data_IF_292473212683
#
_entry.id   IF_292473212683
#
_cell.length_a   1.000
_cell.length_b   1.000
_cell.length_c   1.000
_cell.angle_alpha   90.00
_cell.angle_beta   90.00
_cell.angle_gamma   90.00
#
_symmetry.space_group_name_H-M   'P 1'
#
loop_
_entity.id
_entity.type
_entity.pdbx_description
1 polymer ?
#
# COMPACT_ATOMS: atom_id res chain seq x y z
N UNK A 1 10.83 -1.63 -9.51
CA UNK A 1 11.50 -0.71 -10.18
C UNK A 1 12.17 0.43 -8.90
N UNK A 2 13.51 0.46 -8.82
CA UNK A 2 13.73 2.35 -8.63
C UNK A 2 13.59 3.08 -9.18
N UNK A 3 12.92 3.83 -8.86
CA UNK A 3 12.87 5.50 -9.57
C UNK A 3 12.86 6.48 -9.10
N UNK A 4 14.11 7.09 -9.41
CA UNK A 4 14.73 8.21 -8.65
C UNK A 4 14.29 9.67 -9.38
N UNK A 5 13.93 10.27 -9.02
CA UNK A 5 13.52 11.40 -9.41
C UNK A 5 14.31 12.83 -8.92
N UNK A 6 16.18 12.37 -9.01
CA UNK A 6 17.14 12.97 -7.84
C UNK A 6 18.03 13.65 -9.12
N UNK A 7 17.57 13.75 -10.19
CA UNK A 7 18.21 14.79 -11.06
C UNK A 7 17.28 16.05 -11.18
N UNK A 8 17.94 17.60 -12.02
CA UNK A 8 17.13 18.98 -11.52
C UNK A 8 16.60 18.69 -12.94
N UNK A 9 15.05 18.79 -12.61
CA UNK A 9 13.70 18.50 -13.64
C UNK A 9 13.38 17.67 -14.17
N UNK A 10 13.85 16.13 -13.18
CA UNK A 10 13.20 15.18 -13.56
C UNK A 10 12.06 14.63 -12.71
N UNK A 11 10.66 15.47 -13.02
CA UNK A 11 9.56 15.04 -12.29
C UNK A 11 8.67 14.82 -13.09
N UNK A 12 7.35 14.01 -12.73
CA UNK A 12 5.76 13.71 -13.82
C UNK A 12 6.38 12.38 -14.00
N UNK A 13 7.38 11.74 -13.90
CA UNK A 13 7.60 10.26 -14.21
C UNK A 13 6.18 9.42 -14.11
N UNK A 14 6.28 8.21 -14.50
CA UNK A 14 4.88 7.47 -14.26
C UNK A 14 5.23 5.72 -14.33
N UNK A 15 4.58 4.57 -13.86
CA UNK A 15 4.29 3.34 -14.10
C UNK A 15 2.90 3.27 -14.10
N UNK A 16 2.29 2.63 -15.59
CA UNK A 16 0.75 2.77 -15.76
C UNK A 16 0.73 1.47 -16.34
N UNK A 17 -0.35 1.32 -15.58
CA UNK A 17 -1.20 -0.45 -16.85
C UNK A 17 0.17 -1.44 -17.25
N UNK A 18 0.69 -1.41 -15.95
CA UNK A 18 1.79 -2.75 -15.84
C UNK A 18 1.28 -3.75 -14.86
N UNK A 19 1.88 -5.11 -15.39
CA UNK A 19 1.58 -6.10 -14.81
C UNK A 19 2.58 -6.95 -13.94
N UNK A 20 2.71 -6.28 -12.67
CA UNK A 20 3.81 -7.19 -11.79
C UNK A 20 3.47 -8.59 -10.99
N UNK A 21 3.63 -9.33 -11.77
CA UNK A 21 3.67 -10.91 -11.51
C UNK A 21 4.57 -11.51 -11.09
N UNK A 22 4.66 -12.80 -9.71
CA UNK A 22 5.04 -13.40 -9.44
C UNK A 22 6.95 -13.35 -8.81
N UNK A 23 6.71 -11.70 -8.45
CA UNK A 23 8.22 -11.04 -7.79
C UNK A 23 8.53 -12.07 -6.42
N UNK A 24 9.31 -13.04 -6.85
CA UNK A 24 9.43 -13.48 -5.20
C UNK A 24 9.81 -12.69 -3.98
N UNK A 25 9.53 -13.32 -3.17
CA UNK A 25 9.88 -12.59 -1.89
C UNK A 25 11.70 -13.01 -1.08
N UNK A 26 12.48 -11.77 -1.37
CA UNK A 26 13.45 -11.81 -0.87
C UNK A 26 13.72 -10.75 0.15
N UNK A 27 14.05 -11.36 1.44
CA UNK A 27 14.52 -10.58 2.32
C UNK A 27 15.64 -9.58 2.47
N UNK A 28 15.00 -8.57 2.41
CA UNK A 28 16.09 -7.02 2.99
C UNK A 28 15.36 -5.67 2.29
N UNK A 29 16.19 -4.92 3.03
CA UNK A 29 15.38 -3.79 2.77
C UNK A 29 16.07 -3.16 1.29
N UNK A 30 15.03 -2.60 0.74
CA UNK A 30 15.34 -1.60 -0.28
C UNK A 30 15.05 -2.58 -1.85
N UNK A 31 14.02 -3.68 -1.59
CA UNK A 31 13.73 -4.30 -2.84
C UNK A 31 12.26 -4.38 -2.73
N UNK A 32 11.54 -2.75 -2.87
CA UNK A 32 10.55 -2.46 -3.31
C UNK A 32 9.73 -2.52 -4.66
N UNK A 33 8.34 -3.24 -5.11
CA UNK A 33 8.25 -3.44 -6.43
C UNK A 33 8.45 -2.02 -6.95
N UNK A 34 8.28 -0.69 -6.38
CA UNK A 34 8.17 0.62 -6.49
C UNK A 34 8.84 1.40 -5.56
N UNK A 35 9.90 1.67 -5.67
CA UNK A 35 10.23 2.97 -4.90
C UNK A 35 10.02 4.04 -5.75
N UNK A 36 9.47 4.84 -5.09
CA UNK A 36 9.68 6.68 -5.51
C UNK A 36 10.39 7.61 -4.75
N UNK A 37 12.12 7.82 -4.96
CA UNK A 37 12.58 8.96 -4.67
C UNK A 37 12.76 10.16 -5.50
N UNK A 38 13.26 11.46 -4.62
CA UNK A 38 12.91 12.46 -5.18
C UNK A 38 12.63 14.08 -3.77
N UNK A 39 11.80 15.17 -4.93
CA UNK A 39 11.88 16.61 -3.70
C UNK A 39 11.16 15.66 -2.97
N UNK A 40 11.08 15.92 -1.67
CA UNK A 40 10.42 16.00 0.08
C UNK A 40 11.10 14.80 0.51
N UNK A 41 12.08 13.85 0.26
CA UNK A 41 12.22 12.88 0.84
C UNK A 41 12.91 13.10 2.15
N UNK A 42 13.78 14.02 1.98
CA UNK A 42 14.59 14.42 3.34
C UNK A 42 14.01 15.86 3.83
N UNK A 43 13.30 16.32 3.08
CA UNK A 43 12.91 17.51 3.95
C UNK A 43 11.10 17.71 2.84
N UNK A 44 9.99 17.51 4.15
CA UNK A 44 8.79 17.21 3.08
C UNK A 44 7.95 18.59 3.34
N UNK A 45 8.51 19.71 3.78
CA UNK A 45 8.24 21.22 3.75
C UNK A 45 8.96 22.03 1.97
N UNK A 46 9.24 21.13 1.32
CA UNK A 46 9.75 21.80 -0.03
C UNK A 46 8.53 21.68 -1.06
N UNK A 47 8.33 23.28 -1.14
CA UNK A 47 7.14 23.32 -2.23
C UNK A 47 7.33 22.36 -3.80
N UNK A 48 8.24 21.49 -4.12
CA UNK A 48 8.58 20.96 -5.04
C UNK A 48 8.05 19.28 -4.62
N UNK A 49 8.36 18.69 -5.42
CA UNK A 49 8.33 17.36 -5.37
C UNK A 49 8.66 16.16 -6.74
N UNK A 50 8.58 14.37 -6.45
CA UNK A 50 8.66 13.58 -7.52
C UNK A 50 7.88 14.21 -8.85
N UNK A 51 6.36 14.18 -8.04
CA UNK A 51 4.87 13.97 -9.40
C UNK A 51 4.72 13.03 -9.71
N UNK A 52 5.30 11.75 -9.04
CA UNK A 52 5.04 10.81 -9.69
C UNK A 52 3.32 9.83 -9.92
N UNK A 53 3.60 9.10 -11.07
CA UNK A 53 2.18 8.74 -11.12
C UNK A 53 2.40 7.19 -11.07
N UNK A 54 1.63 6.23 -10.36
CA UNK A 54 1.38 5.24 -10.16
C UNK A 54 -0.12 4.48 -10.33
N UNK A 55 -0.45 4.27 -11.50
CA UNK A 55 -1.62 4.35 -12.36
C UNK A 55 -2.03 2.96 -12.70
N UNK A 56 -3.20 2.27 -12.20
CA UNK A 56 -3.94 1.27 -12.95
C UNK A 56 -2.63 0.24 -13.09
N UNK A 57 -1.99 -0.35 -12.46
CA UNK A 57 -1.09 -1.60 -11.93
C UNK A 57 -2.19 -2.46 -11.44
N UNK A 58 -0.82 -3.81 -11.68
CA UNK A 58 -1.82 -5.02 -11.11
C UNK A 58 -0.84 -5.51 -10.63
N UNK A 59 -0.43 -6.02 -9.55
CA UNK A 59 0.74 -6.91 -8.20
C UNK A 59 0.02 -7.99 -8.01
N UNK A 60 0.38 -9.04 -7.97
CA UNK A 60 -0.33 -10.30 -8.53
C UNK A 60 0.58 -11.44 -7.83
N UNK A 61 0.96 -11.49 -6.79
CA UNK A 61 1.91 -12.37 -5.89
C UNK A 61 3.62 -11.86 -6.03
N UNK A 62 3.48 -10.99 -5.75
CA UNK A 62 4.52 -9.73 -6.09
C UNK A 62 5.46 -9.36 -4.90
N UNK A 63 6.17 -10.32 -4.13
CA UNK A 63 6.44 -10.10 -2.74
C UNK A 63 7.50 -9.14 -2.74
N UNK A 64 8.60 -8.92 -3.04
CA UNK A 64 9.78 -7.90 -3.33
C UNK A 64 9.99 -8.29 -2.03
N UNK A 65 10.09 -7.15 -0.99
CA UNK A 65 11.19 -6.84 0.58
C UNK A 65 10.04 -7.82 1.28
N UNK A 66 8.43 -7.65 1.07
CA UNK A 66 7.47 -7.92 1.94
C UNK A 66 7.04 -7.36 3.16
N UNK A 67 7.57 -5.78 2.99
CA UNK A 67 7.24 -4.30 3.93
C UNK A 67 6.57 -3.63 2.77
N UNK A 68 6.80 -3.26 1.91
CA UNK A 68 6.66 -2.21 1.22
C UNK A 68 6.76 -2.57 -0.80
N UNK A 69 5.39 -2.54 -1.14
CA UNK A 69 5.08 -3.20 -2.59
C UNK A 69 5.06 -1.91 -3.01
N UNK A 70 4.37 -0.81 -2.86
CA UNK A 70 4.68 0.82 -2.96
C UNK A 70 5.31 1.53 -2.24
N UNK A 71 6.52 2.10 -2.08
CA UNK A 71 7.03 3.03 -1.21
C UNK A 71 7.84 4.42 -2.11
N UNK A 72 6.72 4.99 -1.51
CA UNK A 72 6.78 6.79 -1.81
C UNK A 72 7.83 7.35 -0.72
N UNK A 73 8.50 7.98 -1.08
CA UNK A 73 9.68 8.79 -0.45
C UNK A 73 10.19 10.05 -1.30
N UNK A 74 8.47 10.91 -1.13
CA UNK A 74 9.13 12.34 -2.11
C UNK A 74 7.41 12.81 -1.64
N UNK A 75 7.23 13.62 -2.34
CA UNK A 75 6.37 14.93 -2.36
C UNK A 75 5.31 14.76 -3.56
N UNK A 76 4.11 14.97 -3.22
CA UNK A 76 3.20 15.43 -4.57
C UNK A 76 2.78 13.95 -5.59
N UNK A 77 3.37 12.91 -5.13
CA UNK A 77 2.97 11.51 -6.02
C UNK A 77 1.80 11.52 -5.85
N UNK A 78 1.26 10.32 -6.65
CA UNK A 78 -0.18 9.55 -6.82
C UNK A 78 -0.18 8.09 -7.04
N UNK A 79 -0.77 7.19 -6.57
CA UNK A 79 -1.25 5.76 -6.80
C UNK A 79 -2.85 5.81 -6.76
N UNK A 80 -3.14 5.59 -7.54
CA UNK A 80 -4.57 5.58 -8.15
C UNK A 80 -4.84 4.11 -8.93
N UNK A 81 -6.05 3.62 -8.25
CA UNK A 81 -6.58 2.82 -9.10
C UNK A 81 -5.62 1.33 -9.31
N UNK A 82 -5.20 0.90 -8.65
CA UNK A 82 -4.06 0.29 -9.00
C UNK A 82 -4.75 -1.38 -7.63
N UNK A 83 -4.48 -2.32 -8.34
CA UNK A 83 -4.96 -3.81 -7.56
C UNK A 83 -3.56 -4.16 -7.17
N UNK A 84 -3.93 -4.89 -5.70
CA UNK A 84 -2.71 -5.86 -4.91
C UNK A 84 -3.19 -7.00 -4.69
N UNK A 85 -2.85 -7.84 -5.52
CA UNK A 85 -3.38 -9.70 -4.83
C UNK A 85 -2.53 -10.33 -4.37
N UNK A 86 -2.71 -10.91 -3.06
CA UNK A 86 -2.18 -12.33 -2.26
C UNK A 86 -0.37 -11.98 -2.48
N UNK A 87 -0.49 -10.94 -1.89
CA UNK A 87 1.33 -10.33 -2.02
C UNK A 87 1.56 -9.75 -0.79
N UNK A 88 2.87 -9.75 -0.80
CA UNK A 88 3.23 -9.50 1.09
C UNK A 88 3.68 -8.31 0.91
N UNK A 89 3.48 -7.58 1.89
CA UNK A 89 3.73 -6.13 1.71
C UNK A 89 2.43 -5.37 1.57
N UNK A 90 2.69 -4.30 1.43
CA UNK A 90 1.20 -3.08 1.02
C UNK A 90 1.76 -1.90 0.67
N UNK A 91 1.24 -0.69 0.01
CA UNK A 91 1.28 0.63 -0.57
C UNK A 91 1.51 1.47 0.65
N UNK A 92 2.62 1.91 0.75
CA UNK A 92 3.41 2.83 1.86
C UNK A 92 3.57 4.55 1.12
N UNK A 93 2.85 5.34 1.46
CA UNK A 93 3.22 6.69 1.52
C UNK A 93 4.55 6.82 3.26
N UNK A 94 5.85 6.30 2.34
CA UNK A 94 7.18 5.98 3.39
C UNK A 94 7.63 7.51 4.28
N UNK A 95 7.36 8.32 3.34
CA UNK A 95 7.95 10.21 3.27
C UNK A 95 7.23 10.50 2.71
N UNK A 96 7.57 12.02 3.22
CA UNK A 96 7.19 13.21 2.05
C UNK A 96 5.61 13.83 2.06
N UNK A 97 5.13 14.78 1.18
CA UNK A 97 3.88 15.33 2.29
C UNK A 97 3.32 15.54 0.35
N UNK A 98 1.69 15.77 0.59
CA UNK A 98 0.85 16.27 -0.17
C UNK A 98 0.59 15.22 -1.23
N UNK A 99 0.71 13.54 -0.87
CA UNK A 99 0.92 12.17 -1.81
C UNK A 99 -0.88 12.09 -2.01
N UNK A 100 -1.11 11.52 -2.72
CA UNK A 100 -2.47 10.60 -2.98
C UNK A 100 -2.89 9.32 -3.14
N UNK A 101 -3.17 8.64 -2.23
CA UNK A 101 -3.58 7.45 -2.25
C UNK A 101 -5.16 7.13 -2.49
N UNK A 102 -5.74 6.73 -4.20
CA UNK A 102 -7.15 6.41 -4.35
C UNK A 102 -7.40 5.74 -5.01
N UNK A 103 -8.89 5.34 -4.50
CA UNK A 103 -9.11 4.16 -5.56
C UNK A 103 -8.32 2.65 -5.53
N UNK A 104 -7.37 2.77 -5.07
CA UNK A 104 -6.63 1.11 -4.73
C UNK A 104 -7.62 0.25 -4.43
N UNK A 105 -6.87 -1.35 -4.67
CA UNK A 105 -7.57 -2.14 -4.31
C UNK A 105 -6.59 -2.97 -3.90
N UNK A 106 -6.58 -3.58 -2.36
CA UNK A 106 -6.05 -4.58 -1.76
C UNK A 106 -6.42 -5.56 -1.26
N UNK A 107 -6.48 -7.02 -1.87
CA UNK A 107 -6.80 -8.42 -1.64
C UNK A 107 -5.73 -8.95 -0.89
N UNK A 108 -5.40 -9.01 0.57
CA UNK A 108 -4.38 -9.54 0.90
C UNK A 108 -4.40 -11.05 0.97
N UNK A 109 -6.03 -11.69 1.30
CA UNK A 109 -6.26 -13.17 0.74
C UNK A 109 -6.11 -14.18 2.18
N UNK A 110 -5.67 -13.13 3.36
CA UNK A 110 -5.99 -14.11 4.51
C UNK A 110 -4.25 -14.48 4.36
N UNK A 111 -3.62 -14.39 3.58
CA UNK A 111 -2.10 -14.08 3.53
C UNK A 111 -1.02 -13.46 4.90
N UNK A 112 -0.50 -13.95 5.88
CA UNK A 112 -0.07 -13.38 7.11
C UNK A 112 1.27 -12.54 5.99
N UNK A 113 1.66 -11.59 6.50
CA UNK A 113 2.84 -10.25 5.70
C UNK A 113 1.98 -9.42 4.93
N UNK A 114 0.80 -9.97 4.20
CA UNK A 114 0.05 -8.92 3.65
C UNK A 114 -0.48 -7.51 4.25
N UNK A 115 -0.07 -6.40 3.58
CA UNK A 115 -0.54 -5.26 4.65
C UNK A 115 -1.51 -4.61 3.23
N UNK A 116 -2.57 -3.63 4.18
CA UNK A 116 -3.06 -2.63 3.56
C UNK A 116 -2.37 -1.37 3.21
N UNK A 117 -2.68 -0.30 3.25
CA UNK A 117 -1.89 1.13 3.58
C UNK A 117 -1.17 1.36 4.34
N UNK A 118 -0.19 1.80 4.42
CA UNK A 118 0.61 2.92 5.78
C UNK A 118 0.90 4.28 5.19
N UNK A 119 0.96 5.20 6.05
CA UNK A 119 1.05 6.37 5.82
C UNK A 119 2.02 7.26 7.02
N UNK A 120 3.21 7.86 6.45
CA UNK A 120 3.67 8.63 7.54
C UNK A 120 3.68 10.23 6.65
N UNK A 121 3.91 11.53 7.23
CA UNK A 121 3.84 12.87 7.03
C UNK A 121 2.89 13.32 6.89
N UNK A 122 2.88 14.64 6.78
CA UNK A 122 1.11 15.79 6.61
C UNK A 122 0.41 15.32 4.86
N UNK A 123 -0.40 16.47 4.98
CA UNK A 123 -0.88 16.66 3.89
C UNK A 123 -1.48 15.33 3.03
N UNK A 124 -1.65 14.37 3.35
CA UNK A 124 -2.15 12.77 2.67
C UNK A 124 -3.41 13.24 2.20
N UNK A 125 -3.89 12.82 0.61
CA UNK A 125 -5.31 12.32 0.30
C UNK A 125 -5.51 10.97 0.57
N UNK A 126 -6.00 9.69 1.54
CA UNK A 126 -5.94 8.63 1.10
C UNK A 126 -7.60 8.81 0.94
N UNK A 127 -8.11 8.19 -0.36
CA UNK A 127 -9.61 8.41 -0.37
C UNK A 127 -9.96 7.25 -1.37
N UNK A 128 -11.20 6.40 -1.19
CA UNK A 128 -12.23 5.68 -1.36
C UNK A 128 -11.20 4.06 -2.13
N UNK A 129 -10.46 3.70 -0.89
CA UNK A 129 -9.55 2.56 -1.44
C UNK A 129 -10.47 1.45 -1.07
N UNK A 130 -10.53 0.76 -1.26
CA UNK A 130 -10.61 -0.75 -0.81
C UNK A 130 -9.48 -1.75 -0.23
N UNK A 131 -9.71 -2.26 0.72
CA UNK A 131 -8.42 -3.53 1.45
C UNK A 131 -9.31 -4.05 2.34
N UNK A 132 -8.86 -6.16 2.50
CA UNK A 132 -9.67 -6.91 2.48
C UNK A 132 -8.71 -8.04 3.01
N UNK A 133 -8.72 -8.85 4.14
CA UNK A 133 -8.03 -9.55 4.30
C UNK A 133 -6.20 -9.18 4.38
N UNK A 134 -5.79 -8.41 4.41
CA UNK A 134 -4.75 -8.00 5.35
C UNK A 134 -4.37 -8.09 6.66
N UNK A 135 -3.52 -7.93 7.11
CA UNK A 135 -3.10 -7.82 8.61
C UNK A 135 -3.52 -6.84 9.36
N UNK A 136 -3.57 -5.81 8.84
CA UNK A 136 -4.21 -4.29 8.69
C UNK A 136 -4.90 -3.66 7.51
N UNK A 137 -5.80 -2.25 7.56
CA UNK A 137 -6.39 -1.73 6.49
C UNK A 137 -5.76 -0.85 6.58
N UNK A 138 -5.20 -0.10 7.72
CA UNK A 138 -4.49 1.09 7.19
C UNK A 138 -3.50 1.46 8.84
N UNK A 139 -2.16 1.66 8.27
CA UNK A 139 -1.86 2.12 10.13
C UNK A 139 -1.04 3.62 9.43
N UNK A 140 -1.42 4.22 10.29
CA UNK A 140 -0.89 5.90 10.20
C UNK A 140 0.46 6.17 11.60
N UNK A 141 1.24 6.13 10.69
CA UNK A 141 2.50 6.37 11.76
C UNK A 141 3.77 7.63 11.38
N UNK A 142 3.82 7.80 12.88
CA UNK A 142 4.91 9.02 13.31
C UNK A 142 6.27 8.34 13.51
N UNK A 143 7.07 9.17 13.15
CA UNK A 143 8.31 8.73 13.59
C UNK A 143 9.20 8.07 12.50
N UNK A 144 10.44 7.11 12.11
CA UNK A 144 11.13 6.75 11.38
C UNK A 144 10.62 5.63 11.52
N UNK A 145 10.10 4.45 10.94
CA UNK A 145 10.49 3.16 11.08
C UNK A 145 11.99 2.59 10.78
N UNK A 146 12.36 2.76 11.91
CA UNK A 146 13.54 1.60 12.33
C UNK A 146 13.32 0.19 13.30
N UNK A 147 14.11 -0.63 11.97
CA UNK A 147 13.65 -2.13 12.27
C UNK A 147 14.66 -2.27 13.77
N UNK A 148 15.50 -1.79 14.50
CA UNK A 148 15.96 -1.91 15.66
C UNK A 148 15.15 -0.40 16.51
N UNK A 149 14.04 -0.59 17.54
CA UNK A 149 14.05 0.64 18.43
C UNK A 149 15.22 0.53 19.23
N UNK A 150 16.41 0.83 18.61
CA UNK A 150 17.49 1.01 19.61
C UNK A 150 17.25 1.46 20.46
N UNK A 151 17.86 1.83 22.09
CA UNK A 151 17.46 2.66 23.49
C UNK A 151 17.93 4.32 22.53
N UNK A 152 18.35 4.17 21.90
CA UNK A 152 18.68 5.73 20.75
C UNK A 152 17.63 6.65 20.60
N UNK A 153 16.39 5.77 19.62
CA UNK A 153 15.10 6.28 19.90
C UNK A 153 14.20 7.10 20.37
N UNK A 154 14.38 6.74 22.05
CA UNK A 154 13.62 7.60 23.03
C UNK A 154 14.61 8.14 23.18
N UNK A 155 15.65 8.53 23.64
CA UNK A 155 16.39 9.30 23.88
C UNK A 155 16.42 10.87 23.57
N UNK A 156 15.75 11.08 22.83
CA UNK A 156 14.62 12.45 22.05
C UNK A 156 13.11 12.15 21.69
N UNK A 157 12.67 11.36 22.83
CA UNK A 157 11.15 11.45 23.05
C UNK A 157 10.82 12.59 23.89
N UNK A 158 9.94 13.30 23.29
CA UNK A 158 8.82 13.27 22.42
C UNK A 158 9.29 14.02 21.09
N UNK A 159 10.33 14.71 20.84
CA UNK A 159 10.45 15.44 19.66
C UNK A 159 10.70 15.01 18.30
N UNK A 160 11.21 13.31 18.50
CA UNK A 160 11.57 12.01 17.55
C UNK A 160 10.17 11.79 16.99
N UNK A 161 8.70 12.22 17.48
CA UNK A 161 7.63 11.76 17.23
C UNK A 161 6.90 12.77 16.11
N UNK A 162 7.53 14.43 15.94
CA UNK A 162 7.49 15.28 15.10
C UNK A 162 8.06 14.79 13.69
N UNK A 163 9.12 14.03 13.53
CA UNK A 163 9.33 13.40 12.44
C UNK A 163 8.47 12.62 11.83
N UNK A 164 8.10 13.15 10.25
CA UNK A 164 6.95 12.49 9.84
C UNK A 164 5.75 12.28 10.29
N UNK A 165 5.52 13.16 11.21
CA UNK A 165 4.16 13.58 11.89
C UNK A 165 2.84 13.37 11.03
N UNK A 166 1.73 12.52 10.90
CA UNK A 166 0.82 12.78 10.07
C UNK A 166 -0.15 13.53 10.57
N UNK A 167 -0.01 14.63 9.77
CA UNK A 167 -1.17 15.96 10.47
C UNK A 167 -1.99 16.37 9.17
N UNK A 168 -2.66 16.74 8.98
CA UNK A 168 -3.67 17.68 8.25
C UNK A 168 -3.87 16.58 6.74
N UNK A 169 -4.49 14.99 7.01
CA UNK A 169 -4.34 14.27 6.43
C UNK A 169 -5.87 14.37 6.03
N UNK A 170 -6.52 13.95 5.06
CA UNK A 170 -7.98 13.36 4.30
C UNK A 170 -7.66 11.95 4.58
N UNK A 171 -8.45 11.14 4.92
CA UNK A 171 -8.75 10.08 5.15
C UNK A 171 -10.24 9.65 5.25
N UNK A 172 -10.85 9.67 4.15
CA UNK A 172 -12.05 9.37 3.86
C UNK A 172 -12.93 7.82 2.92
N UNK A 173 -13.99 7.79 3.05
CA UNK A 173 -14.97 6.92 2.03
C UNK A 173 -13.95 5.90 2.06
N UNK A 174 -13.04 5.23 2.82
CA UNK A 174 -12.21 3.92 2.22
C UNK A 174 -12.99 2.95 2.94
N UNK A 175 -12.72 1.63 2.30
CA UNK A 175 -13.47 0.71 2.84
C UNK A 175 -12.57 -0.39 3.29
N UNK A 176 -12.32 -0.88 4.65
CA UNK A 176 -11.26 -2.14 5.15
C UNK A 176 -12.36 -3.15 6.01
N UNK A 177 -11.92 -4.37 5.06
CA UNK A 177 -12.59 -5.49 5.13
C UNK A 177 -11.73 -6.20 6.42
N UNK A 178 -11.90 -6.72 7.44
CA UNK A 178 -11.40 -7.73 7.86
C UNK A 178 -12.11 -9.13 8.55
N UNK A 179 -12.33 -10.06 7.20
CA UNK A 179 -12.76 -11.01 7.43
C UNK A 179 -12.53 -11.94 8.77
N UNK A 180 -11.28 -11.88 9.26
CA UNK A 180 -10.43 -12.69 9.91
C UNK A 180 -10.44 -11.87 11.59
N UNK A 181 -11.00 -10.78 11.73
CA UNK A 181 -10.79 -10.01 12.43
C UNK A 181 -9.42 -9.14 12.46
N UNK A 182 -8.88 -8.40 13.95
CA UNK A 182 -8.48 -7.62 14.24
C UNK A 182 -8.30 -5.93 13.95
N UNK A 183 -7.36 -5.43 13.99
CA UNK A 183 -7.27 -3.78 13.58
C UNK A 183 -7.11 -3.64 11.70
N UNK A 184 -8.22 -2.85 11.84
CA UNK A 184 -8.25 -2.17 10.75
C UNK A 184 -7.78 -1.10 10.30
N UNK A 185 -7.99 -0.34 11.25
CA UNK A 185 -7.13 1.47 11.72
C UNK A 185 -6.40 1.54 12.43
N UNK A 186 -5.41 1.94 12.39
CA UNK A 186 -4.35 1.97 13.84
C UNK A 186 -3.41 3.38 12.92
N UNK A 187 -3.45 3.80 13.99
CA UNK A 187 -2.55 5.49 14.22
C UNK A 187 -2.04 5.92 15.04
N UNK A 188 -0.60 6.73 14.91
CA UNK A 188 0.04 6.90 16.12
C UNK A 188 -0.96 8.10 16.94
N UNK A 189 -0.96 8.05 18.45
CA UNK A 189 -1.52 9.39 18.98
C UNK A 189 0.11 10.22 19.16
N UNK A 190 -0.56 11.61 19.04
CA UNK A 190 0.52 12.19 19.68
C UNK A 190 1.19 12.35 20.98
N UNK A 191 1.71 12.37 21.69
CA UNK A 191 2.24 12.66 22.92
C UNK A 191 2.05 13.47 23.52
N UNK A 192 1.25 13.49 24.60
CA UNK A 192 0.59 14.91 25.60
C UNK A 192 1.91 15.81 25.35
N UNK A 193 2.54 15.54 25.37
CA UNK A 193 3.52 16.32 25.98
C UNK A 193 4.31 17.22 25.09
N UNK A 194 3.99 17.09 24.08
CA UNK A 194 4.37 17.84 22.26
C UNK A 194 3.45 18.69 22.14
N UNK A 195 2.51 18.82 22.84
CA UNK A 195 1.12 19.76 22.57
C UNK A 195 1.56 20.91 23.46
N UNK A 196 2.68 21.20 23.86
CA UNK A 196 3.05 22.04 24.95
C UNK A 196 4.79 22.91 24.07
N UNK A 197 5.06 22.80 23.24
CA UNK A 197 6.05 22.63 22.55
C UNK A 197 6.08 23.33 21.08
N UNK A 198 5.35 23.37 20.38
CA UNK A 198 5.47 23.64 18.80
C UNK A 198 4.55 24.00 18.37
N UNK A 199 4.84 24.27 17.07
CA UNK A 199 3.20 24.75 16.36
C UNK A 199 1.79 23.82 15.60
N UNK A 200 0.74 24.29 15.93
CA UNK A 200 -0.35 23.53 15.98
C UNK A 200 -0.36 22.71 15.02
N UNK A 201 0.04 21.24 15.53
CA UNK A 201 -0.55 19.60 14.54
C UNK A 201 -2.08 20.09 14.73
N UNK A 202 -2.10 20.03 12.97
CA UNK A 202 -3.48 20.15 12.57
C UNK A 202 -4.03 18.97 12.45
N UNK A 203 -4.87 18.04 12.88
CA UNK A 203 -5.80 16.91 13.27
C UNK A 203 -6.02 15.93 11.94
N UNK A 204 -5.53 14.85 11.42
CA UNK A 204 -6.12 14.14 10.63
C UNK A 204 -7.53 14.12 10.32
N UNK A 205 -8.14 14.31 9.44
CA UNK A 205 -9.84 14.31 8.87
C UNK A 205 -9.93 12.90 8.50
N UNK A 206 -11.02 11.82 9.16
CA UNK A 206 -11.64 10.93 9.32
C UNK A 206 -13.48 10.93 8.79
N UNK A 207 -13.55 10.52 7.59
CA UNK A 207 -14.84 10.74 6.96
C UNK A 207 -15.33 9.91 6.25
N UNK A 208 -16.96 8.84 6.64
CA UNK A 208 -17.20 7.89 6.04
C UNK A 208 -16.43 6.98 5.24
N UNK A 209 -15.54 6.68 6.40
CA UNK A 209 -14.89 5.33 6.32
C UNK A 209 -15.87 4.23 6.84
N UNK A 210 -15.54 3.00 5.70
CA UNK A 210 -16.34 2.00 6.40
C UNK A 210 -15.19 0.70 7.08
N UNK A 211 -15.90 0.31 8.63
CA UNK A 211 -15.11 -0.69 8.65
C UNK A 211 -15.55 -1.86 9.17
N UNK A 212 -15.64 -3.35 8.80
CA UNK A 212 -16.76 -4.47 8.61
C UNK A 212 -15.62 -5.46 9.26
N UNK A 213 -16.15 -6.32 10.40
CA UNK A 213 -15.19 -7.28 10.91
C UNK A 213 -14.07 -7.06 11.89
N UNK A 214 -13.48 -5.28 11.62
CA UNK A 214 -12.63 -5.31 12.45
C UNK A 214 -12.42 -4.27 13.31
N UNK A 215 -11.63 -3.77 14.00
CA UNK A 215 -11.46 -2.99 14.98
C UNK A 215 -10.79 -1.86 14.31
N UNK A 216 -11.21 -0.60 15.20
CA UNK A 216 -10.15 1.55 15.05
C UNK A 216 -9.06 1.14 15.98
N UNK A 217 -8.09 1.17 16.35
CA UNK A 217 -7.28 1.86 17.25
C UNK A 217 -6.82 3.52 17.12
N UNK A 218 -8.05 4.01 17.16
CA UNK A 218 -7.87 5.73 17.36
C UNK A 218 -9.38 6.51 17.46
N UNK A 219 -9.85 7.04 18.69
CA UNK A 219 -11.07 7.89 18.96
C UNK A 219 -11.42 8.68 17.55
N UNK A 220 -10.93 9.56 17.23
CA UNK A 220 -10.68 10.37 16.28
C UNK A 220 -11.30 9.45 14.75
N UNK A 221 -10.27 8.29 14.49
CA UNK A 221 -11.20 7.25 13.47
C UNK A 221 -12.02 7.06 13.52
N UNK A 222 -12.89 6.51 14.77
CA UNK A 222 -13.87 5.88 15.15
C UNK A 222 -14.80 6.71 15.10
N UNK A 223 -14.85 7.56 15.11
CA UNK A 223 -15.95 8.84 15.09
C UNK A 223 -15.99 9.30 13.60
N UNK A 224 -15.67 8.87 12.81
CA UNK A 224 -15.23 9.08 11.39
C UNK A 224 -15.32 8.18 10.61
N UNK A 225 -16.14 6.67 11.20
CA UNK A 225 -15.92 5.68 10.74
C UNK A 225 -17.21 4.60 10.57
N UNK A 226 -17.84 4.45 10.10
CA UNK A 226 -19.27 3.21 10.71
C UNK A 226 -18.11 1.77 10.66
N UNK A 227 -18.60 1.28 11.74
CA UNK A 227 -18.26 0.15 12.33
C UNK A 227 -19.74 -1.05 11.74
N UNK A 228 -19.31 -1.81 11.58
CA UNK A 228 -19.88 -3.64 11.47
C UNK A 228 -19.38 -4.85 11.51
N UNK A 229 -20.44 -5.57 11.82
CA UNK A 229 -19.87 -7.90 11.64
C UNK A 229 -19.98 -7.62 10.11
N UNK A 230 -19.04 -9.03 10.01
CA UNK A 230 -19.12 -9.11 8.91
C UNK A 230 -20.76 -9.79 8.27
N UNK A 231 -21.68 -9.64 6.98
CA UNK A 231 -22.78 -10.13 7.15
C UNK A 231 -22.90 -11.54 7.03
N UNK A 232 -24.04 -12.15 6.98
CA UNK A 232 -24.33 -13.64 6.77
C UNK A 232 -24.49 -13.84 5.10
N UNK A 233 -23.62 -14.68 4.52
CA UNK A 233 -23.04 -15.50 3.53
C UNK A 233 -22.57 -14.23 2.74
N UNK A 234 -21.87 -13.33 3.19
CA UNK A 234 -20.73 -12.15 2.60
C UNK A 234 -19.59 -13.29 2.09
N UNK A 235 -19.16 -12.66 1.22
CA UNK A 235 -18.10 -13.07 0.17
C UNK A 235 -17.42 -11.99 -0.26
N UNK A 236 -16.09 -11.70 -0.24
CA UNK A 236 -15.37 -10.74 -1.33
C UNK A 236 -15.51 -10.31 -2.63
N UNK A 237 -16.33 -11.51 -3.20
CA UNK A 237 -16.72 -11.01 -4.83
C UNK A 237 -18.01 -10.08 -4.42
N UNK A 238 -19.01 -10.24 -3.46
CA UNK A 238 -20.32 -9.67 -3.36
C UNK A 238 -19.68 -8.39 -2.83
N UNK A 239 -19.02 -8.25 -1.92
CA UNK A 239 -18.16 -6.87 -1.34
C UNK A 239 -17.48 -6.52 -2.49
N UNK A 240 -17.07 -6.60 -3.38
CA UNK A 240 -16.09 -5.98 -4.31
C UNK A 240 -16.91 -5.32 -6.35
N UNK A 241 -18.47 -5.48 -5.49
CA UNK A 241 -19.36 -5.59 -6.97
C UNK A 241 -19.32 -3.86 -7.00
N UNK A 242 -19.18 -2.88 -6.01
CA UNK A 242 -18.98 -1.70 -5.95
C UNK A 242 -17.44 -0.95 -6.01
N UNK A 243 -16.61 -1.99 -6.43
CA UNK A 243 -15.22 -1.59 -7.00
C UNK A 243 -15.13 -2.78 -8.08
N UNK A 244 -13.58 -2.16 -8.98
CA UNK A 244 -13.29 -2.55 -9.87
C UNK A 244 -11.74 -2.71 -10.13
N UNK A 245 -11.72 -4.52 -9.31
CA UNK A 245 -10.24 -4.99 -9.02
C UNK A 245 -9.88 -5.28 -10.73
N UNK A 246 -8.62 -4.50 -11.27
CA UNK A 246 -8.06 -5.33 -12.34
C UNK A 246 -7.56 -6.70 -12.53
N UNK A 247 -7.79 -6.91 -13.79
CA UNK A 247 -7.28 -8.85 -13.39
C UNK A 247 -6.50 -8.60 -15.11
N UNK A 248 -5.60 -9.29 -15.14
CA UNK A 248 -4.71 -9.57 -16.28
C UNK A 248 -5.27 -9.13 -17.60
N UNK A 249 -6.82 -9.20 -17.71
CA UNK A 249 -6.97 -8.27 -19.11
C UNK A 249 -7.20 -6.86 -18.91
N UNK A 250 -6.96 -6.47 -18.47
CA UNK A 250 -6.95 -4.97 -17.76
C UNK A 250 -5.35 -4.22 -18.09
N UNK A 251 -4.60 -4.77 -17.80
CA UNK A 251 -3.36 -4.53 -17.69
C UNK A 251 -2.04 -5.26 -19.15
N UNK A 252 -1.24 -4.45 -19.21
CA UNK A 252 -0.24 -4.64 -19.71
C UNK A 252 -0.47 -3.81 -21.38
N UNK A 253 0.39 -4.12 -22.64
CA UNK A 253 0.45 -3.75 -23.85
C UNK A 253 -0.77 -4.84 -24.20
N UNK A 254 -1.40 -4.30 -25.51
CA UNK A 254 -2.70 -5.02 -26.17
C UNK A 254 -2.02 -6.30 -26.84
N UNK A 255 -0.80 -5.92 -27.39
CA UNK A 255 -0.13 -7.44 -27.78
C UNK A 255 -0.14 -8.71 -26.79
N UNK A 256 0.23 -8.34 -25.77
CA UNK A 256 0.41 -9.26 -24.57
C UNK A 256 -1.12 -9.35 -24.29
N UNK A 257 -2.17 -9.13 -24.15
CA UNK A 257 -3.39 -9.17 -23.23
C UNK A 257 -4.11 -10.17 -24.24
N UNK A 258 -3.89 -9.92 -26.14
CA UNK A 258 -4.43 -10.82 -26.84
C UNK A 258 -3.56 -12.24 -26.74
N UNK A 259 -2.09 -12.39 -26.43
CA UNK A 259 -1.49 -13.56 -26.52
C UNK A 259 -1.77 -14.64 -25.18
N UNK A 260 -2.47 -14.00 -24.11
CA UNK A 260 -2.96 -14.32 -22.96
C UNK A 260 -4.60 -14.98 -23.25
N UNK A 261 -4.92 -14.01 -24.01
CA UNK A 261 -6.75 -14.67 -24.51
C UNK A 261 -6.53 -15.71 -25.55
N UNK A 262 -5.40 -15.80 -26.69
CA UNK A 262 -4.87 -16.87 -27.19
C UNK A 262 -4.71 -18.03 -26.25
N UNK A 263 -4.29 -18.07 -25.12
CA UNK A 263 -3.93 -19.07 -24.45
C UNK A 263 -2.16 -19.06 -25.09
N UNK A 264 -1.67 -18.12 -25.66
CA UNK A 264 0.02 -18.23 -26.29
C UNK A 264 0.57 -17.41 -25.83
N UNK A 265 0.67 -17.23 -23.95
CA UNK A 265 1.97 -16.42 -23.88
C UNK A 265 2.12 -17.19 -22.85
N UNK A 266 3.52 -17.97 -23.24
CA UNK A 266 3.48 -19.36 -22.38
C UNK A 266 4.89 -19.02 -21.32
N UNK A 267 5.20 -17.49 -21.47
CA UNK A 267 6.30 -16.71 -20.25
C UNK A 267 5.66 -16.44 -19.03
N UNK A 268 3.89 -16.25 -19.22
CA UNK A 268 3.09 -15.69 -17.68
C UNK A 268 2.76 -16.81 -16.63
N UNK A 269 3.48 -17.60 -16.47
CA UNK A 269 2.54 -19.03 -15.93
C UNK A 269 4.05 -19.68 -15.60
N UNK A 270 5.42 -18.97 -15.64
CA UNK A 270 6.33 -20.19 -15.68
C UNK A 270 6.74 -20.56 -14.33
N UNK A 271 5.86 -20.49 -13.38
CA UNK A 271 5.58 -20.48 -11.64
C UNK A 271 7.42 -20.41 -10.72
N UNK A 272 8.17 -19.62 -11.52
CA UNK A 272 9.45 -19.64 -10.88
C UNK A 272 9.61 -19.58 -9.59
N UNK A 273 8.82 -18.47 -9.26
CA UNK A 273 8.74 -17.62 -8.29
C UNK A 273 7.62 -18.07 -7.10
N UNK A 274 6.98 -19.32 -7.02
CA UNK A 274 5.91 -19.69 -6.76
C UNK A 274 6.13 -20.02 -5.17
N UNK A 275 5.65 -19.46 -3.62
CA UNK A 275 5.54 -19.72 -2.57
C UNK A 275 5.50 -21.37 -2.23
N UNK A 276 4.64 -21.39 -2.72
CA UNK A 276 4.28 -23.35 -2.97
C UNK A 276 5.47 -24.21 -3.57
N UNK A 277 6.24 -24.61 -3.10
CA UNK A 277 6.96 -25.21 -4.44
C UNK A 277 6.34 -26.65 -4.92
N UNK A 278 5.84 -27.05 -4.25
CA UNK A 278 4.78 -28.62 -4.67
C UNK A 278 3.77 -27.98 -5.61
N UNK A 279 2.94 -27.18 -5.89
CA UNK A 279 2.36 -26.38 -6.65
C UNK A 279 3.18 -26.40 -7.99
N UNK A 280 4.41 -25.90 -7.67
CA UNK A 280 5.42 -25.36 -9.03
C UNK A 280 5.99 -26.64 -9.26
N UNK A 281 6.77 -28.00 -8.99
CA UNK A 281 6.86 -29.02 -9.50
C UNK A 281 5.77 -29.12 -9.92
N UNK A 282 4.73 -29.61 -9.91
CA UNK A 282 2.98 -30.23 -10.56
C UNK A 282 2.76 -29.48 -12.11
N UNK A 283 2.92 -27.70 -12.09
CA UNK A 283 2.73 -27.09 -12.99
C UNK A 283 4.10 -27.93 -14.09
N UNK A 284 5.12 -27.66 -13.56
CA UNK A 284 6.78 -28.04 -14.46
C UNK A 284 6.28 -28.92 -15.02
N UNK A 285 5.86 -30.36 -13.99
CA UNK A 285 5.37 -31.44 -15.45
C UNK A 285 4.45 -31.92 -16.12
N UNK A 286 3.22 -30.82 -15.87
CA UNK A 286 2.33 -30.52 -17.04
C UNK A 286 2.59 -29.75 -17.43
N UNK A 287 3.40 -29.33 -18.04
CA UNK A 287 4.29 -28.58 -19.03
C UNK A 287 5.13 -29.10 -19.93
N UNK A 288 5.69 -30.10 -19.46
CA UNK A 288 6.65 -31.44 -20.12
C UNK A 288 5.89 -32.27 -20.87
N UNK A 289 4.31 -32.64 -20.68
CA UNK A 289 3.73 -33.64 -21.34
C UNK A 289 2.54 -32.74 -21.98
N UNK A 290 3.01 -32.00 -21.98
CA UNK A 290 1.57 -31.09 -23.69
C UNK A 290 2.87 -30.53 -24.77
N UNK A 291 4.48 -30.94 -24.42
CA UNK A 291 5.12 -30.81 -25.32
C UNK A 291 5.58 -31.91 -26.15
#
# INVERSE_FOLDING_TARGET
PLVGNGLEGSHHNGVTNCYFKNIPYDVGNGREDIRVWGSGKFDEKTTDGAYFTIQGNLFDHADGEGTEIISLKSNFNQVINNTVVATLGGINIRRGSNNVLKGNVVLGEGLAGAHGLRMSGPNHTVQGNYVSGCDYGIRISAGEFVVEIGSDYKKHWPEEQLVLMPSDCDIANNRFIKPAGGVAIEAATLDPKISLVGPKNIPNRFKGNVVIGGKVKLPAAEGGSSLGTLPQGWSEKKELVGFKPLTPKDVGPAWVIALREADDFPMEDDMSCSRNLETAKAAKKKKTKTK
#
